data_IF_044824149229
#
_entry.id   IF_044824149229
#
_cell.length_a   1.000
_cell.length_b   1.000
_cell.length_c   1.000
_cell.angle_alpha   90.00
_cell.angle_beta   90.00
_cell.angle_gamma   90.00
#
_symmetry.space_group_name_H-M   'P 1'
#
loop_
_entity.id
_entity.type
_entity.pdbx_description
1 polymer ?
#
# COMPACT_ATOMS: atom_id res chain seq x y z
N UNK A 1 1.48 -26.30 -9.08
CA UNK A 1 2.37 -25.15 -10.18
C UNK A 1 1.32 -25.22 -11.64
N UNK A 2 0.72 -24.09 -12.05
CA UNK A 2 0.14 -23.92 -13.01
C UNK A 2 0.19 -22.45 -13.83
N UNK A 3 1.53 -23.36 -14.80
CA UNK A 3 2.23 -21.91 -15.67
C UNK A 3 1.60 -21.20 -16.84
N UNK A 4 0.06 -21.96 -17.11
CA UNK A 4 -1.07 -21.21 -17.95
C UNK A 4 -1.53 -20.19 -17.17
N UNK A 5 -1.83 -20.53 -16.26
CA UNK A 5 -2.50 -19.27 -15.16
C UNK A 5 -1.50 -17.94 -14.56
N UNK A 6 -0.12 -18.45 -15.07
CA UNK A 6 1.64 -17.47 -14.74
C UNK A 6 0.84 -17.07 -15.64
N UNK A 7 1.20 -17.28 -16.88
CA UNK A 7 1.52 -16.72 -18.33
C UNK A 7 -0.01 -15.88 -18.32
N UNK A 8 -0.92 -16.11 -18.67
CA UNK A 8 -2.20 -15.13 -18.41
C UNK A 8 -1.93 -13.95 -17.59
N UNK A 9 -1.59 -14.44 -16.19
CA UNK A 9 -1.41 -13.33 -15.56
C UNK A 9 -0.08 -12.27 -15.69
N UNK A 10 0.65 -12.64 -15.48
CA UNK A 10 1.97 -12.05 -16.55
C UNK A 10 1.45 -10.48 -17.48
N UNK A 11 0.99 -11.76 -18.81
CA UNK A 11 -0.04 -10.66 -19.84
C UNK A 11 -0.82 -9.99 -19.38
N UNK A 12 -1.70 -9.70 -18.70
CA UNK A 12 -2.84 -9.12 -17.73
C UNK A 12 -1.87 -8.10 -17.09
N UNK A 13 -0.98 -7.91 -16.01
CA UNK A 13 -0.10 -7.20 -15.35
C UNK A 13 0.36 -6.26 -16.52
N UNK A 14 1.24 -6.60 -17.46
CA UNK A 14 2.22 -5.92 -18.37
C UNK A 14 0.85 -5.21 -18.98
N UNK A 15 -0.10 -5.44 -19.68
CA UNK A 15 -1.02 -4.71 -20.55
C UNK A 15 -1.28 -3.40 -19.26
N UNK A 16 -1.65 -3.94 -18.46
CA UNK A 16 -2.39 -2.95 -17.40
C UNK A 16 -1.32 -1.33 -17.21
N UNK A 17 -0.09 -2.30 -16.99
CA UNK A 17 1.07 -1.29 -16.70
C UNK A 17 1.44 -0.60 -18.12
N UNK A 18 0.51 -0.34 -18.80
CA UNK A 18 1.09 0.26 -20.23
C UNK A 18 2.40 -0.38 -20.92
N UNK A 19 2.68 -1.62 -20.76
CA UNK A 19 4.46 -1.98 -20.73
C UNK A 19 4.45 -2.94 -22.71
N UNK A 20 4.90 -2.03 -23.70
CA UNK A 20 5.35 -2.92 -24.54
C UNK A 20 6.13 -3.82 -23.93
N UNK A 21 6.39 -4.98 -25.06
CA UNK A 21 7.26 -6.35 -24.94
C UNK A 21 8.68 -5.58 -24.88
N UNK A 22 9.10 -4.58 -25.43
CA UNK A 22 10.68 -4.41 -25.20
C UNK A 22 10.75 -3.68 -23.96
N UNK A 23 9.69 -2.52 -23.49
CA UNK A 23 9.90 -1.79 -22.43
C UNK A 23 9.84 -2.77 -21.03
N UNK A 24 8.98 -3.79 -21.34
CA UNK A 24 9.19 -5.44 -20.23
C UNK A 24 10.51 -5.43 -19.67
N UNK A 25 10.90 -6.48 -21.18
CA UNK A 25 12.29 -6.65 -20.89
C UNK A 25 13.38 -5.87 -20.29
N UNK A 26 13.12 -4.41 -20.58
CA UNK A 26 14.32 -3.60 -20.47
C UNK A 26 13.82 -3.21 -18.77
N UNK A 27 12.82 -3.18 -18.78
CA UNK A 27 12.63 -2.82 -17.10
C UNK A 27 12.92 -4.18 -16.23
N UNK A 28 12.91 -5.16 -16.64
CA UNK A 28 13.34 -6.36 -15.96
C UNK A 28 14.56 -6.97 -15.95
N UNK A 29 15.48 -6.63 -17.02
CA UNK A 29 16.97 -6.71 -16.90
C UNK A 29 17.57 -5.42 -16.25
N UNK A 30 17.09 -4.26 -16.30
CA UNK A 30 17.37 -3.34 -15.04
C UNK A 30 17.19 -3.50 -13.67
N UNK A 31 15.83 -4.21 -13.08
CA UNK A 31 15.86 -5.54 -11.90
C UNK A 31 16.89 -6.09 -11.88
N UNK A 32 17.45 -6.99 -12.41
CA UNK A 32 18.15 -7.88 -12.86
C UNK A 32 19.95 -7.37 -12.32
N UNK A 33 20.34 -6.58 -13.15
CA UNK A 33 21.39 -5.46 -13.01
C UNK A 33 21.80 -5.20 -12.11
N UNK A 34 20.93 -4.71 -11.11
CA UNK A 34 20.71 -4.40 -9.79
C UNK A 34 20.47 -5.70 -8.59
N UNK A 35 21.01 -6.74 -8.81
CA UNK A 35 20.34 -7.94 -8.36
C UNK A 35 21.80 -8.41 -7.66
N UNK A 36 22.11 -9.80 -7.63
CA UNK A 36 22.84 -10.75 -7.40
C UNK A 36 23.72 -11.18 -8.90
N UNK A 37 25.06 -10.92 -9.34
CA UNK A 37 25.76 -11.35 -10.18
C UNK A 37 25.61 -12.90 -10.64
N UNK A 38 25.43 -14.01 -9.69
CA UNK A 38 25.30 -14.99 -9.86
C UNK A 38 23.83 -15.19 -10.10
N UNK A 39 22.62 -15.03 -9.95
CA UNK A 39 21.55 -14.33 -10.56
C UNK A 39 21.31 -14.25 -11.80
N UNK A 40 22.10 -13.53 -12.69
CA UNK A 40 21.20 -12.69 -13.63
C UNK A 40 21.43 -13.66 -15.04
N UNK A 41 20.50 -13.36 -15.43
CA UNK A 41 20.12 -14.40 -16.67
C UNK A 41 19.73 -13.35 -17.34
N UNK A 42 20.52 -12.99 -19.25
CA UNK A 42 19.64 -12.48 -20.44
C UNK A 42 18.46 -13.36 -20.93
N UNK A 43 17.74 -11.52 -20.60
CA UNK A 43 15.90 -11.78 -21.18
C UNK A 43 16.00 -11.14 -22.50
N UNK A 44 15.05 -11.74 -23.34
CA UNK A 44 14.97 -11.46 -24.49
C UNK A 44 13.03 -11.18 -24.31
N UNK A 45 13.00 -10.97 -25.86
CA UNK A 45 11.62 -11.07 -25.91
C UNK A 45 10.97 -12.54 -26.32
N UNK A 46 11.52 -13.19 -26.90
CA UNK A 46 11.13 -14.71 -27.17
C UNK A 46 10.90 -15.11 -25.41
N UNK A 47 12.07 -15.09 -24.78
CA UNK A 47 11.76 -15.79 -23.46
C UNK A 47 10.52 -15.04 -22.18
N UNK A 48 10.53 -14.03 -22.54
CA UNK A 48 8.97 -13.28 -21.82
C UNK A 48 8.14 -13.62 -22.50
N UNK A 49 7.98 -14.07 -24.03
CA UNK A 49 6.80 -14.28 -24.50
C UNK A 49 6.61 -16.00 -23.88
N UNK A 50 7.33 -16.61 -24.05
CA UNK A 50 7.16 -18.26 -23.47
C UNK A 50 6.68 -18.33 -22.26
N UNK A 51 6.81 -17.49 -21.45
CA UNK A 51 6.59 -17.20 -19.68
C UNK A 51 5.29 -16.77 -20.01
N UNK A 52 4.87 -15.80 -20.89
CA UNK A 52 3.28 -14.93 -21.16
C UNK A 52 2.55 -16.49 -21.77
N UNK A 53 3.07 -17.23 -22.34
CA UNK A 53 1.85 -18.34 -23.25
C UNK A 53 1.97 -19.50 -21.66
N UNK A 54 2.74 -19.31 -20.75
CA UNK A 54 3.22 -20.95 -19.73
C UNK A 54 3.38 -21.99 -20.83
N UNK A 55 4.59 -21.96 -21.90
CA UNK A 55 4.80 -23.15 -22.53
C UNK A 55 5.68 -23.65 -22.23
N UNK A 56 5.52 -25.55 -22.69
CA UNK A 56 6.02 -26.58 -22.19
C UNK A 56 5.78 -26.73 -23.13
N UNK A 57 7.52 -27.61 -23.65
CA UNK A 57 7.58 -27.99 -25.24
C UNK A 57 8.99 -28.89 -24.67
N UNK A 58 8.10 -30.43 -25.15
CA UNK A 58 8.96 -31.51 -24.80
C UNK A 58 9.76 -31.89 -23.38
N UNK A 59 8.79 -31.82 -22.72
CA UNK A 59 9.14 -31.37 -21.16
C UNK A 59 9.47 -30.38 -20.60
N UNK A 60 10.16 -29.67 -21.17
CA UNK A 60 10.80 -28.52 -20.48
C UNK A 60 9.78 -27.35 -20.32
N UNK A 61 9.95 -27.17 -18.95
CA UNK A 61 9.11 -25.76 -18.18
C UNK A 61 9.74 -24.25 -18.76
N UNK A 62 8.73 -23.30 -19.68
CA UNK A 62 9.39 -22.15 -19.52
C UNK A 62 8.78 -21.38 -18.51
N UNK A 63 9.11 -21.15 -17.37
CA UNK A 63 9.44 -20.18 -16.36
C UNK A 63 10.39 -19.17 -15.73
N UNK A 64 10.20 -18.22 -15.18
CA UNK A 64 11.01 -17.50 -14.14
C UNK A 64 11.76 -17.87 -13.39
N UNK A 65 12.86 -18.15 -13.27
CA UNK A 65 13.82 -18.84 -12.15
C UNK A 65 13.43 -17.91 -10.62
N UNK A 66 13.65 -18.00 -9.62
CA UNK A 66 12.89 -17.66 -8.12
C UNK A 66 13.47 -16.27 -8.08
N UNK A 67 14.69 -15.61 -8.18
CA UNK A 67 15.12 -14.28 -8.41
C UNK A 67 14.00 -13.76 -9.48
N UNK A 68 14.49 -13.88 -10.44
CA UNK A 68 13.35 -13.53 -11.75
C UNK A 68 12.00 -13.24 -10.86
N UNK A 69 11.42 -14.09 -10.80
CA UNK A 69 9.93 -13.95 -9.47
C UNK A 69 9.70 -12.83 -8.72
N UNK A 70 11.27 -12.74 -8.19
CA UNK A 70 11.13 -11.39 -7.22
C UNK A 70 10.90 -10.45 -8.11
N UNK A 71 12.01 -10.13 -9.26
CA UNK A 71 11.83 -8.96 -10.26
C UNK A 71 10.61 -8.40 -10.52
N UNK A 72 9.75 -9.56 -11.03
CA UNK A 72 8.28 -9.75 -11.41
C UNK A 72 7.38 -8.76 -10.34
N UNK A 73 7.57 -9.62 -8.90
CA UNK A 73 6.77 -8.58 -8.13
C UNK A 73 7.32 -7.15 -7.40
N UNK A 74 8.75 -7.08 -7.60
CA UNK A 74 8.78 -5.60 -7.54
C UNK A 74 8.16 -5.02 -8.51
N UNK A 75 8.16 -5.37 -10.11
CA UNK A 75 8.16 -4.67 -11.06
C UNK A 75 6.26 -4.20 -10.94
N UNK A 76 6.04 -5.29 -10.68
CA UNK A 76 3.79 -5.08 -10.50
C UNK A 76 3.36 -4.75 -8.92
N UNK A 77 4.29 -4.38 -7.89
CA UNK A 77 4.09 -4.15 -6.72
C UNK A 77 2.87 -3.08 -6.72
N UNK A 78 2.52 -2.24 -7.72
CA UNK A 78 1.54 -1.40 -7.60
C UNK A 78 0.43 -1.96 -7.89
N UNK A 79 0.21 -3.19 -8.51
CA UNK A 79 -0.67 -3.73 -9.28
C UNK A 79 -1.39 -5.56 -8.66
N UNK A 80 -0.44 -5.79 -7.56
CA UNK A 80 -0.28 -7.04 -6.66
C UNK A 80 -0.69 -6.39 -5.38
N UNK A 81 -1.48 -7.11 -4.25
CA UNK A 81 -1.79 -7.41 -3.06
C UNK A 81 -0.96 -8.85 -2.63
N UNK A 82 -0.70 -8.79 -1.42
CA UNK A 82 0.26 -9.89 -0.77
C UNK A 82 -0.59 -11.10 -0.84
N UNK A 83 -1.54 -11.17 -1.01
CA UNK A 83 -2.51 -12.42 -1.69
C UNK A 83 -2.27 -12.66 -3.01
N UNK A 84 -2.65 -11.78 -3.58
CA UNK A 84 -1.96 -12.04 -5.50
C UNK A 84 -1.07 -12.57 -5.71
N UNK A 85 -0.01 -12.07 -4.87
CA UNK A 85 1.37 -12.29 -5.52
C UNK A 85 1.89 -13.55 -4.71
N UNK A 86 1.26 -14.11 -3.40
CA UNK A 86 1.09 -15.44 -3.03
C UNK A 86 0.25 -16.24 -3.61
N UNK A 87 -0.34 -16.22 -4.41
CA UNK A 87 -1.38 -16.76 -5.44
C UNK A 87 -0.54 -17.23 -6.75
N UNK A 88 0.33 -15.75 -6.96
CA UNK A 88 0.80 -16.02 -8.61
C UNK A 88 2.14 -16.60 -8.35
N UNK A 89 3.06 -16.88 -7.44
CA UNK A 89 4.29 -17.18 -7.18
C UNK A 89 4.38 -18.93 -6.91
N UNK A 90 2.77 -19.28 -6.82
CA UNK A 90 2.67 -20.53 -6.00
C UNK A 90 2.28 -21.25 -8.08
N UNK A 91 1.41 -20.38 -8.83
CA UNK A 91 1.50 -20.86 -10.12
C UNK A 91 2.28 -20.89 -10.87
N UNK A 92 3.98 -20.44 -10.49
CA UNK A 92 5.19 -20.73 -10.99
C UNK A 92 5.90 -21.70 -10.44
N UNK A 93 5.64 -22.31 -9.16
CA UNK A 93 5.75 -23.05 -8.72
C UNK A 93 6.90 -23.04 -7.44
N UNK A 94 6.73 -21.52 -6.64
CA UNK A 94 7.40 -21.25 -5.66
C UNK A 94 6.41 -20.83 -4.66
N UNK A 95 6.98 -21.11 -2.76
CA UNK A 95 6.47 -20.75 -1.90
C UNK A 95 7.27 -19.23 -1.45
N UNK A 96 6.39 -18.35 -1.61
CA UNK A 96 7.05 -17.15 -0.94
C UNK A 96 6.44 -16.80 0.28
N UNK A 97 7.30 -16.41 1.81
CA UNK A 97 6.66 -16.23 2.86
C UNK A 97 6.31 -15.02 2.96
N UNK A 98 5.11 -14.66 3.65
CA UNK A 98 4.59 -13.02 4.22
C UNK A 98 5.64 -12.16 4.34
N UNK A 99 6.53 -12.59 4.97
CA UNK A 99 7.43 -11.84 5.58
C UNK A 99 8.63 -11.53 3.89
N UNK A 100 9.03 -12.82 3.22
CA UNK A 100 9.62 -12.24 2.08
C UNK A 100 9.05 -11.55 1.34
N UNK A 101 7.13 -11.72 0.77
CA UNK A 101 6.53 -10.78 0.04
C UNK A 101 6.48 -9.46 0.50
N UNK A 102 6.43 -9.09 1.99
CA UNK A 102 6.53 -7.57 2.25
C UNK A 102 8.01 -7.22 1.97
N UNK A 103 9.41 -7.51 1.98
CA UNK A 103 10.27 -6.90 1.93
C UNK A 103 10.61 -6.97 0.27
N UNK A 104 10.37 -7.66 -0.41
CA UNK A 104 9.67 -7.30 -1.57
C UNK A 104 8.83 -6.31 -2.23
N UNK A 105 7.67 -5.91 -1.57
CA UNK A 105 7.25 -4.73 -2.31
C UNK A 105 6.91 -3.60 -1.25
N UNK A 106 7.88 -3.50 -0.34
CA UNK A 106 8.07 -2.51 0.45
C UNK A 106 9.54 -2.47 1.16
N UNK A 107 10.39 -2.32 -0.13
CA UNK A 107 11.70 -2.40 0.74
C UNK A 107 12.42 -1.54 1.57
N UNK A 108 11.58 -0.11 1.90
CA UNK A 108 11.73 0.41 2.86
C UNK A 108 10.79 0.15 4.06
N UNK A 109 11.04 0.19 5.35
CA UNK A 109 10.19 -0.04 6.36
C UNK A 109 9.26 1.50 6.00
N UNK A 110 7.92 1.09 6.14
CA UNK A 110 7.24 2.22 6.30
C UNK A 110 7.43 2.97 7.48
N UNK A 111 7.04 4.53 6.82
CA UNK A 111 7.47 5.66 7.96
C UNK A 111 6.39 5.60 8.66
N UNK A 112 6.07 5.22 9.91
CA UNK A 112 5.01 5.07 10.69
C UNK A 112 5.02 6.12 11.91
N UNK A 113 3.82 7.38 11.72
CA UNK A 113 3.69 8.36 13.23
C UNK A 113 2.87 7.45 13.69
N UNK A 114 2.36 7.32 14.57
CA UNK A 114 1.52 6.95 15.75
C UNK A 114 0.77 8.10 16.23
N UNK A 115 1.64 9.50 15.81
CA UNK A 115 1.28 10.28 17.15
C UNK A 115 1.39 10.20 18.62
N UNK A 116 0.20 10.26 19.04
CA UNK A 116 -0.34 10.50 20.53
C UNK A 116 -0.72 8.87 21.25
N UNK A 117 -1.20 7.82 20.08
CA UNK A 117 -1.46 6.51 19.50
C UNK A 117 -0.55 5.52 20.56
N UNK A 118 -0.75 4.83 21.54
CA UNK A 118 -0.32 4.28 22.14
C UNK A 118 0.05 2.85 21.73
N UNK A 119 0.68 1.62 21.80
CA UNK A 119 0.06 -0.11 21.50
C UNK A 119 -0.73 -0.35 22.58
N UNK A 120 -2.16 -0.97 22.04
CA UNK A 120 -2.85 -1.73 22.58
C UNK A 120 -2.54 -2.39 23.10
N UNK A 121 -2.81 -3.06 24.71
CA UNK A 121 -2.36 -4.17 25.52
C UNK A 121 -3.20 -5.40 24.61
N UNK A 122 -3.09 -6.36 25.26
CA UNK A 122 -4.14 -7.50 24.76
C UNK A 122 -5.37 -7.22 24.06
N UNK A 123 -5.01 -8.31 23.04
CA UNK A 123 -6.58 -8.05 22.37
C UNK A 123 -6.78 -9.18 21.96
N UNK A 124 -8.16 -9.42 22.09
CA UNK A 124 -8.90 -10.68 21.76
C UNK A 124 -9.96 -10.36 20.66
N UNK A 125 -10.24 -11.39 19.88
CA UNK A 125 -11.67 -11.72 19.39
C UNK A 125 -11.52 -10.31 18.03
N UNK A 126 -12.53 -10.33 17.40
CA UNK A 126 -12.90 -9.48 16.37
C UNK A 126 -11.97 -10.00 14.84
N UNK A 127 -11.95 -11.36 14.72
CA UNK A 127 -10.91 -11.91 13.45
C UNK A 127 -11.76 -11.54 12.29
N UNK A 128 -12.99 -11.37 12.45
CA UNK A 128 -13.71 -10.83 10.97
C UNK A 128 -13.59 -9.76 10.62
N UNK A 129 -13.67 -8.67 11.92
CA UNK A 129 -13.38 -7.29 11.16
C UNK A 129 -12.27 -6.91 10.97
N UNK A 130 -11.39 -7.49 11.74
CA UNK A 130 -9.81 -7.35 11.33
C UNK A 130 -9.67 -8.08 9.45
N UNK A 131 -9.78 -9.02 9.26
CA UNK A 131 -9.97 -9.70 7.91
C UNK A 131 -10.45 -8.94 7.00
N UNK A 132 -11.54 -7.82 7.14
CA UNK A 132 -12.59 -7.31 6.19
C UNK A 132 -12.13 -5.78 6.54
N UNK A 133 -10.78 -5.33 7.48
CA UNK A 133 -10.14 -4.25 6.98
C UNK A 133 -9.06 -4.63 6.84
N UNK A 134 -8.30 -5.51 6.31
CA UNK A 134 -7.23 -5.89 5.49
C UNK A 134 -7.41 -6.14 4.55
N UNK A 135 -8.53 -6.39 3.96
CA UNK A 135 -9.17 -7.04 2.61
C UNK A 135 -9.70 -5.58 1.87
N UNK A 136 -10.02 -4.40 2.84
CA UNK A 136 -10.47 -3.31 1.98
C UNK A 136 -9.51 -2.13 2.26
N UNK A 137 -8.14 -2.05 3.12
CA UNK A 137 -7.58 -1.65 2.93
C UNK A 137 -6.23 -1.72 1.97
N UNK A 138 -5.87 -3.34 1.74
CA UNK A 138 -4.57 -3.65 1.03
C UNK A 138 -5.11 -4.52 -0.51
N UNK A 139 -6.13 -4.95 -0.28
CA UNK A 139 -6.93 -5.82 -1.79
C UNK A 139 -8.11 -5.00 -2.21
N UNK A 140 -8.83 -4.51 -2.26
CA UNK A 140 -9.38 -3.71 -2.74
C UNK A 140 -9.47 -2.18 -2.72
N UNK A 141 -8.47 -1.99 -1.96
CA UNK A 141 -7.75 -0.35 -1.93
C UNK A 141 -8.62 0.64 -1.74
N UNK A 142 -9.77 0.77 -1.12
CA UNK A 142 -10.85 1.74 -0.27
C UNK A 142 -9.77 2.98 -0.32
N UNK A 143 -10.26 3.86 -0.69
CA UNK A 143 -9.37 5.34 -0.64
C UNK A 143 -10.15 5.42 0.54
N UNK A 144 -11.55 5.13 1.36
CA UNK A 144 -11.94 5.74 2.53
C UNK A 144 -12.53 4.67 3.30
N UNK A 145 -12.48 4.48 4.19
CA UNK A 145 -13.05 3.17 5.65
C UNK A 145 -13.30 3.71 6.70
N UNK A 146 -14.37 3.78 7.17
CA UNK A 146 -14.97 4.46 8.50
C UNK A 146 -15.08 3.06 9.09
N UNK A 147 -14.92 3.72 10.70
CA UNK A 147 -15.21 2.37 11.57
C UNK A 147 -15.78 3.31 12.39
N UNK A 148 -17.18 3.09 12.28
CA UNK A 148 -18.30 2.81 13.16
C UNK A 148 -18.99 2.21 14.18
N UNK A 149 -19.68 2.93 15.59
CA UNK A 149 -20.05 1.99 16.51
C UNK A 149 -20.04 2.89 17.93
N UNK A 150 -20.62 2.46 18.92
CA UNK A 150 -20.73 2.92 20.34
C UNK A 150 -19.69 3.01 20.88
N UNK A 151 -19.61 4.22 21.72
CA UNK A 151 -18.33 4.56 22.53
C UNK A 151 -17.81 3.43 23.45
N UNK A 152 -16.31 3.24 23.52
CA UNK A 152 -16.15 2.21 24.33
C UNK A 152 -15.79 0.79 24.04
N UNK A 153 -16.51 0.87 22.80
CA UNK A 153 -16.69 -0.74 21.77
C UNK A 153 -15.18 -1.05 21.18
N UNK A 154 -14.01 -0.41 21.25
CA UNK A 154 -12.68 -0.86 21.13
C UNK A 154 -12.54 -0.27 19.38
N UNK A 155 -13.03 0.39 19.48
CA UNK A 155 -12.81 1.36 17.66
C UNK A 155 -11.19 1.20 17.05
N UNK A 156 -10.85 2.12 18.07
CA UNK A 156 -9.34 2.50 18.16
C UNK A 156 -8.54 1.10 18.25
N UNK A 157 -8.99 0.75 19.00
CA UNK A 157 -7.50 -0.51 19.44
C UNK A 157 -7.97 -1.20 18.50
N UNK A 158 -8.84 -1.68 17.82
CA UNK A 158 -8.85 -2.40 16.43
C UNK A 158 -8.44 -1.96 15.42
N UNK A 159 -8.55 -0.86 14.86
CA UNK A 159 -7.89 -0.28 14.05
C UNK A 159 -6.25 0.49 14.46
N UNK A 160 -5.83 0.21 15.34
CA UNK A 160 -4.19 0.16 15.57
C UNK A 160 -3.78 -1.17 15.23
N UNK A 161 -4.70 -2.00 15.60
CA UNK A 161 -3.91 -3.51 15.40
C UNK A 161 -4.06 -3.84 14.21
N UNK A 162 -5.16 -3.44 13.19
CA UNK A 162 -5.49 -3.71 12.11
C UNK A 162 -3.83 -2.88 11.07
N UNK A 163 -4.14 -1.28 11.72
CA UNK A 163 -2.99 -0.33 10.90
C UNK A 163 -1.55 -1.03 11.04
N UNK A 164 -1.05 -1.84 12.21
CA UNK A 164 0.69 -2.69 12.29
C UNK A 164 0.33 -3.42 11.33
N UNK A 165 -0.68 -4.36 11.40
CA UNK A 165 -0.71 -5.31 10.36
C UNK A 165 -0.78 -5.08 8.87
N UNK A 166 -1.10 -3.75 8.39
CA UNK A 166 -1.16 -3.60 6.73
C UNK A 166 0.21 -2.58 6.96
N UNK A 167 0.64 -2.20 7.63
CA UNK A 167 1.45 -0.77 7.65
C UNK A 167 2.37 -0.79 6.16
N UNK A 168 3.23 -2.18 6.41
CA UNK A 168 4.15 -2.26 5.55
C UNK A 168 3.69 -2.36 4.13
N UNK A 169 2.32 -2.23 3.92
CA UNK A 169 1.83 -2.12 2.52
C UNK A 169 1.50 -0.33 2.11
N UNK A 170 2.43 0.63 2.72
CA UNK A 170 1.86 2.04 2.82
C UNK A 170 3.72 2.43 3.05
N UNK A 171 3.87 3.17 2.37
CA UNK A 171 5.23 3.96 2.33
C UNK A 171 5.23 4.75 3.78
N UNK A 172 4.20 5.53 4.08
CA UNK A 172 3.52 6.57 5.19
C UNK A 172 2.16 5.88 5.73
N UNK A 173 2.20 6.15 7.20
CA UNK A 173 1.44 5.80 7.75
C UNK A 173 1.18 6.90 8.83
N UNK A 174 0.26 7.58 8.60
CA UNK A 174 0.06 8.87 9.85
C UNK A 174 -1.57 8.67 10.35
N UNK A 175 -1.19 8.93 11.87
CA UNK A 175 -2.24 8.66 12.59
C UNK A 175 -2.24 10.26 12.94
N UNK A 176 -3.64 10.42 13.32
CA UNK A 176 -4.01 12.06 14.12
C UNK A 176 -5.38 11.92 15.15
N UNK A 177 -5.18 11.80 16.23
CA UNK A 177 -6.44 12.34 17.08
C UNK A 177 -6.90 13.48 17.25
N UNK A 178 -7.73 13.44 16.47
CA UNK A 178 -9.26 14.56 17.20
C UNK A 178 -9.87 15.21 17.95
N UNK A 179 -9.57 14.29 19.60
CA UNK A 179 -9.96 14.18 20.62
C UNK A 179 -10.28 15.88 21.34
N UNK A 180 -8.84 16.64 20.62
CA UNK A 180 -8.83 18.00 21.17
C UNK A 180 -8.71 18.71 20.15
N UNK A 181 -10.06 18.40 19.13
CA UNK A 181 -10.24 18.98 18.01
C UNK A 181 -9.05 20.43 17.72
N UNK A 182 -8.15 20.09 16.92
CA UNK A 182 -6.67 20.44 16.95
C UNK A 182 -7.56 21.52 15.49
N UNK A 183 -6.81 22.98 15.56
CA UNK A 183 -7.05 23.43 14.01
C UNK A 183 -6.22 22.82 13.02
N UNK A 184 -6.96 22.97 11.79
CA UNK A 184 -6.81 21.93 10.50
C UNK A 184 -5.41 22.52 10.01
N UNK A 185 -5.07 23.87 10.23
CA UNK A 185 -3.53 24.13 9.77
C UNK A 185 -2.41 23.71 10.77
N UNK A 186 -2.52 23.20 12.07
CA UNK A 186 -2.00 22.16 12.59
C UNK A 186 -1.65 20.95 12.30
N UNK A 187 -2.57 19.97 11.90
CA UNK A 187 -2.88 18.84 11.54
C UNK A 187 -2.08 19.08 10.04
N UNK A 188 -2.54 19.71 8.91
CA UNK A 188 -1.78 19.87 7.74
C UNK A 188 -0.01 20.38 7.74
N UNK A 189 -0.18 20.55 8.79
CA UNK A 189 1.47 21.12 8.99
C UNK A 189 2.29 19.90 9.38
N UNK A 190 1.57 18.88 10.07
CA UNK A 190 2.20 17.81 11.15
C UNK A 190 2.69 16.80 10.51
N UNK A 191 1.04 16.55 9.10
CA UNK A 191 1.23 15.66 7.28
C UNK A 191 2.40 16.08 6.97
N UNK A 192 2.92 16.87 6.56
CA UNK A 192 3.69 17.39 5.85
C UNK A 192 5.00 17.30 6.57
N UNK A 193 5.48 17.34 7.74
CA UNK A 193 6.49 17.01 8.72
C UNK A 193 6.92 16.14 8.62
N UNK A 194 5.92 14.90 8.01
CA UNK A 194 6.50 13.47 8.03
C UNK A 194 6.75 13.14 6.44
N UNK A 195 5.57 13.58 5.46
CA UNK A 195 5.75 13.15 4.57
C UNK A 195 6.65 14.09 3.62
N UNK A 196 7.58 15.15 3.75
CA UNK A 196 8.58 15.92 3.28
C UNK A 196 9.10 16.64 4.51
N UNK A 197 10.06 16.01 5.62
CA UNK A 197 10.16 17.17 6.49
C UNK A 197 11.62 17.99 6.04
N UNK A 198 12.42 17.35 5.04
CA UNK A 198 13.22 18.87 4.35
C UNK A 198 12.63 19.80 3.60
N UNK A 199 11.59 19.52 3.78
CA UNK A 199 10.39 20.73 2.81
C UNK A 199 9.85 21.57 4.03
N UNK A 200 9.57 21.41 5.48
CA UNK A 200 9.13 22.27 5.90
C UNK A 200 9.45 24.06 6.28
N UNK A 201 10.80 24.43 5.77
CA UNK A 201 10.75 26.14 5.66
C UNK A 201 10.13 26.56 4.28
N UNK A 202 9.53 25.48 3.55
CA UNK A 202 8.99 25.88 2.29
C UNK A 202 7.19 26.09 2.56
N UNK A 203 6.75 25.33 3.61
CA UNK A 203 5.42 25.11 3.98
C UNK A 203 4.89 26.18 3.30
N UNK A 204 3.83 26.71 2.48
CA UNK A 204 3.07 27.96 2.13
C UNK A 204 2.38 28.45 3.59
N UNK A 205 2.01 29.46 3.75
CA UNK A 205 0.70 30.41 4.60
C UNK A 205 -0.86 30.13 4.39
N UNK A 206 -0.71 30.19 2.80
CA UNK A 206 -2.18 29.91 2.45
C UNK A 206 -2.69 28.54 2.53
N UNK A 207 -4.04 28.20 2.87
CA UNK A 207 -4.30 27.08 3.12
C UNK A 207 -4.88 26.34 1.89
N UNK A 208 -5.11 26.80 0.19
CA UNK A 208 -5.15 26.39 -0.99
C UNK A 208 -3.61 25.49 -1.27
N UNK A 209 -2.80 26.24 -0.65
CA UNK A 209 -1.55 25.97 -1.64
C UNK A 209 -0.89 24.93 -0.80
N UNK A 210 -1.20 25.18 0.79
CA UNK A 210 -1.11 23.77 1.45
C UNK A 210 -1.44 22.47 1.44
N UNK A 211 -2.72 22.41 0.87
CA UNK A 211 -3.50 21.31 0.44
C UNK A 211 -2.87 21.03 -0.96
N UNK A 212 -2.45 22.00 -1.55
CA UNK A 212 -2.29 21.64 -3.33
C UNK A 212 -1.02 20.87 -3.25
N UNK A 213 0.80 21.55 -2.30
CA UNK A 213 1.53 20.43 -1.90
C UNK A 213 0.95 19.33 -1.21
N UNK A 214 0.61 18.82 -0.19
CA UNK A 214 -0.14 17.87 0.19
C UNK A 214 -0.42 16.88 -0.38
N UNK A 215 -1.32 17.68 -1.49
CA UNK A 215 -2.18 16.16 -2.40
C UNK A 215 -0.95 15.81 -3.23
N UNK A 216 -0.05 16.54 -3.61
CA UNK A 216 1.03 16.30 -4.65
C UNK A 216 1.89 15.07 -4.03
N UNK A 217 1.79 15.01 -2.78
CA UNK A 217 2.94 14.26 -2.11
C UNK A 217 2.03 13.04 -1.61
N UNK A 218 0.69 13.21 -1.33
CA UNK A 218 0.04 11.67 -1.17
C UNK A 218 -0.08 11.32 -2.19
N UNK A 219 -0.40 11.85 -3.78
CA UNK A 219 -0.49 11.13 -4.65
C UNK A 219 1.26 10.33 -5.55
N UNK A 220 1.63 10.76 -5.05
CA UNK A 220 3.58 9.94 -5.62
C UNK A 220 3.48 9.06 -4.46
N UNK A 221 2.83 8.76 -3.51
CA UNK A 221 3.27 7.64 -2.43
C UNK A 221 2.30 6.97 -1.93
N UNK A 222 2.09 5.88 -1.60
CA UNK A 222 1.09 5.22 -0.50
C UNK A 222 0.71 5.58 0.71
N UNK A 223 0.03 6.45 0.98
CA UNK A 223 -0.35 6.92 2.09
C UNK A 223 -1.84 6.60 3.08
N UNK A 224 -1.58 5.51 4.47
CA UNK A 224 -2.58 5.48 5.20
C UNK A 224 -2.61 6.90 6.27
N UNK A 225 -3.95 7.80 5.96
CA UNK A 225 -4.01 8.99 7.37
C UNK A 225 -5.00 8.06 8.09
N UNK A 226 -5.30 8.02 8.92
CA UNK A 226 -5.87 7.42 10.02
C UNK A 226 -6.31 9.00 10.60
N UNK A 227 -7.79 9.19 10.92
CA UNK A 227 -7.92 10.21 11.51
C UNK A 227 -8.76 9.56 12.96
N UNK A 228 -8.45 9.72 14.03
CA UNK A 228 -9.28 9.11 15.00
C UNK A 228 -10.57 10.02 15.73
N UNK A 229 -11.26 9.92 16.68
CA UNK A 229 -12.58 10.76 17.03
C UNK A 229 -12.74 12.25 16.43
N UNK A 230 -12.86 11.83 15.03
CA UNK A 230 -13.37 12.57 14.18
C UNK A 230 -15.10 13.10 14.64
N UNK A 231 -15.54 12.63 15.39
CA UNK A 231 -16.89 12.86 15.85
C UNK A 231 -16.66 14.37 16.67
N UNK A 232 -15.63 14.83 17.02
CA UNK A 232 -15.18 15.93 18.10
C UNK A 232 -15.01 17.10 16.86
N UNK A 233 -14.97 17.33 15.85
CA UNK A 233 -14.96 18.76 14.84
C UNK A 233 -16.39 18.64 14.52
N UNK A 234 -17.49 17.57 14.54
CA UNK A 234 -18.32 17.46 13.72
C UNK A 234 -19.46 17.65 15.11
N UNK A 235 -20.77 18.68 14.19
CA UNK A 235 -22.26 19.52 15.07
C UNK A 235 -22.51 18.28 15.91
N UNK A 236 -23.19 18.13 16.91
CA UNK A 236 -23.83 16.85 17.66
C UNK A 236 -25.17 17.29 17.21
N UNK A 237 -25.86 16.18 16.87
CA UNK A 237 -27.59 16.31 16.84
C UNK A 237 -28.14 16.86 15.05
N UNK A 238 -27.26 17.22 14.63
CA UNK A 238 -27.68 17.12 12.60
C UNK A 238 -27.08 16.01 11.73
N UNK A 239 -27.71 16.22 10.77
CA UNK A 239 -27.26 15.01 9.81
C UNK A 239 -25.66 15.34 9.53
N UNK A 240 -24.98 14.14 9.10
CA UNK A 240 -23.43 14.42 8.81
C UNK A 240 -22.96 15.01 8.00
N UNK A 241 -21.78 16.01 7.85
CA UNK A 241 -21.41 16.84 7.11
C UNK A 241 -21.15 18.03 7.52
N UNK A 242 -21.69 18.47 8.72
CA UNK A 242 -22.09 19.57 9.52
C UNK A 242 -20.73 19.27 10.51
N UNK A 243 -20.10 20.62 10.15
CA UNK A 243 -18.80 20.85 11.37
C UNK A 243 -19.20 21.73 12.04
N UNK A 244 -19.05 21.82 13.79
CA UNK A 244 -19.04 22.53 15.02
C UNK A 244 -18.80 24.04 14.64
N UNK A 245 -18.79 25.04 14.85
CA UNK A 245 -18.40 26.73 14.45
C UNK A 245 -17.12 26.75 15.07
N UNK A 246 -16.36 27.13 14.25
CA UNK A 246 -15.00 27.18 13.92
C UNK A 246 -13.98 25.90 13.66
N UNK A 247 -14.95 25.08 13.36
CA UNK A 247 -14.01 23.66 12.18
C UNK A 247 -14.49 23.89 10.76
N UNK A 248 -15.58 24.66 10.36
CA UNK A 248 -15.81 24.43 8.72
C UNK A 248 -15.17 24.43 8.32
N UNK A 249 -14.02 24.56 8.30
CA UNK A 249 -12.77 24.58 7.29
C UNK A 249 -12.11 23.37 6.95
N UNK A 250 -12.62 22.27 7.77
CA UNK A 250 -12.47 21.12 7.76
C UNK A 250 -12.97 20.40 6.76
N UNK A 251 -14.61 20.99 6.35
CA UNK A 251 -15.11 20.65 5.33
C UNK A 251 -14.73 21.22 3.59
#
# INVERSE_FOLDING_TARGET
>A
MDLKKFGEQLKTLRHRAHLSQTAFVHALDKLAQAGSVDDYRVIDGPLVSRWEHGATYHGRQWKPTRAYMRYLLRLFADQLDLFSAQQWTTQAGYQFGRTELQDIFFPQAAVVDWGETSEPGSFYGRESEQALLEQWLVSDRCRLVAILGMGGIGKTVLATKVVRQVSPHYDYVIWRSLINAPPLASMLRSWFNVLAPQQLNRFPAHLAEQLTLLFDHLRRQRCLLILDNLETIMQQGSRAGQYRPGYEVYG
#
